data_IF_544005167315
#
_entry.id   IF_544005167315
#
_cell.length_a   1.000
_cell.length_b   1.000
_cell.length_c   1.000
_cell.angle_alpha   90.00
_cell.angle_beta   90.00
_cell.angle_gamma   90.00
#
_symmetry.space_group_name_H-M   'P 1'
#
loop_
_entity.id
_entity.type
_entity.pdbx_description
1 polymer ?
#
# COMPACT_ATOMS: atom_id res chain seq x y z
N UNK A 1 -8.47 -22.53 2.22
CA UNK A 1 -7.44 -22.09 2.50
C UNK A 1 -7.93 -20.37 3.14
N UNK A 2 -6.91 -20.25 4.06
CA UNK A 2 -7.74 -19.22 5.27
C UNK A 2 -7.60 -17.45 4.56
N UNK A 3 -8.86 -17.24 4.58
CA UNK A 3 -9.34 -15.48 4.42
C UNK A 3 -8.39 -14.99 5.53
N UNK A 4 -7.37 -15.10 6.46
CA UNK A 4 -7.00 -14.51 7.76
C UNK A 4 -5.78 -14.17 6.63
N UNK A 5 -4.79 -15.22 6.26
CA UNK A 5 -3.60 -14.98 5.44
C UNK A 5 -3.85 -13.69 4.15
N UNK A 6 -4.60 -14.29 3.68
CA UNK A 6 -5.29 -13.00 2.74
C UNK A 6 -5.55 -11.61 3.38
N UNK A 7 -6.26 -11.59 4.30
CA UNK A 7 -6.31 -10.27 4.64
C UNK A 7 -4.85 -9.63 5.32
N UNK A 8 -4.00 -10.72 5.90
CA UNK A 8 -3.04 -10.11 6.34
C UNK A 8 -2.15 -9.56 4.61
N UNK A 9 -1.64 -9.95 3.99
CA UNK A 9 -0.88 -9.97 2.77
C UNK A 9 -1.83 -8.58 1.97
N UNK A 10 -3.06 -8.28 2.48
CA UNK A 10 -3.63 -7.11 2.00
C UNK A 10 -2.87 -5.87 2.65
N UNK A 11 -3.50 -6.19 3.88
CA UNK A 11 -3.12 -5.01 4.46
C UNK A 11 -1.86 -4.62 5.16
N UNK A 12 -1.01 -5.71 4.79
CA UNK A 12 1.14 -5.54 4.87
C UNK A 12 0.97 -4.50 3.48
N UNK A 13 0.30 -5.51 2.11
CA UNK A 13 0.97 -4.03 0.71
C UNK A 13 0.09 -2.89 1.00
N UNK A 14 -0.64 -2.53 1.67
CA UNK A 14 -1.27 -1.24 1.71
C UNK A 14 0.06 -0.30 2.59
N UNK A 15 0.12 -0.94 3.77
CA UNK A 15 1.41 -0.19 4.31
C UNK A 15 2.44 -0.07 3.97
N UNK A 16 3.17 -1.26 3.59
CA UNK A 16 4.18 -0.70 2.57
C UNK A 16 4.06 0.23 1.58
N UNK A 17 3.08 -0.05 0.83
CA UNK A 17 2.85 1.16 -0.03
C UNK A 17 2.48 2.69 0.54
N UNK A 18 1.99 2.70 1.63
CA UNK A 18 1.60 4.11 2.10
C UNK A 18 3.37 4.62 2.03
N UNK A 19 4.06 3.92 3.08
CA UNK A 19 5.44 3.96 3.27
C UNK A 19 6.13 4.21 2.38
N UNK A 20 6.27 3.71 0.97
CA UNK A 20 6.54 3.98 -0.16
C UNK A 20 6.18 5.22 -0.59
N UNK A 21 5.09 5.80 -0.77
CA UNK A 21 4.64 6.83 -1.50
C UNK A 21 4.52 7.87 -0.25
N UNK A 22 4.94 7.98 1.36
CA UNK A 22 5.41 9.02 1.91
C UNK A 22 7.05 9.01 1.33
N UNK A 23 8.14 8.01 1.43
CA UNK A 23 9.51 7.71 0.99
C UNK A 23 9.73 9.00 -0.20
N UNK A 24 8.98 8.94 -1.28
CA UNK A 24 9.10 9.44 -2.40
C UNK A 24 8.35 11.06 -2.66
N UNK A 25 7.93 11.27 -1.59
CA UNK A 25 6.85 12.61 -1.03
C UNK A 25 5.74 12.49 -2.04
N UNK A 26 5.42 11.90 -2.27
CA UNK A 26 4.09 11.39 -3.10
C UNK A 26 3.02 12.87 -2.47
N UNK A 27 2.12 13.72 -3.51
CA UNK A 27 1.21 14.45 -3.24
C UNK A 27 -0.36 13.35 -2.59
N UNK A 28 -0.05 12.22 -2.63
CA UNK A 28 -1.17 11.82 -2.18
C UNK A 28 -0.96 10.90 -1.16
N UNK A 29 -1.69 9.92 -0.80
CA UNK A 29 -2.03 8.41 0.61
C UNK A 29 -2.49 7.37 -0.02
N UNK A 30 -2.20 6.13 0.65
CA UNK A 30 -2.84 5.14 0.22
C UNK A 30 -4.41 5.09 0.14
N UNK A 31 -4.77 6.22 1.26
CA UNK A 31 -6.30 5.93 1.45
C UNK A 31 -6.71 7.26 0.59
N UNK A 32 -6.22 7.87 -0.51
CA UNK A 32 -6.63 8.77 -1.38
C UNK A 32 -6.98 7.61 -2.52
N UNK A 33 -5.64 6.48 -2.90
CA UNK A 33 -6.15 5.87 -3.93
C UNK A 33 -6.90 4.87 -3.34
N UNK A 34 -7.69 4.54 -2.08
CA UNK A 34 -8.23 3.67 -2.24
C UNK A 34 -9.65 4.01 -2.36
N UNK A 35 -10.07 5.46 -1.52
CA UNK A 35 -11.26 6.30 -1.87
C UNK A 35 -12.04 6.49 -3.26
N UNK A 36 -10.78 6.77 -4.18
CA UNK A 36 -10.96 6.66 -5.74
C UNK A 36 -11.38 5.45 -6.66
N UNK A 37 -10.61 4.24 -5.33
CA UNK A 37 -10.59 2.93 -6.41
C UNK A 37 -12.15 2.32 -5.91
N UNK A 38 -12.91 2.54 -4.84
CA UNK A 38 -13.66 2.15 -4.40
C UNK A 38 -15.37 2.58 -3.81
N UNK A 39 -15.26 4.21 -3.34
CA UNK A 39 -16.29 4.88 -2.78
C UNK A 39 -17.39 5.39 -3.70
N UNK A 40 -17.21 5.14 -4.63
CA UNK A 40 -17.95 5.31 -5.56
C UNK A 40 -19.15 4.07 -6.25
N UNK A 41 -18.13 2.86 -6.02
CA UNK A 41 -18.59 1.55 -6.25
C UNK A 41 -19.42 1.12 -5.22
N UNK A 42 -18.77 1.08 -3.86
CA UNK A 42 -19.18 0.57 -2.68
C UNK A 42 -20.02 1.65 -1.89
N UNK A 43 -20.18 3.10 -2.32
CA UNK A 43 -21.67 3.63 -1.80
C UNK A 43 -21.61 3.00 -0.29
N UNK A 44 -22.85 3.53 0.02
CA UNK A 44 -22.80 3.36 1.81
C UNK A 44 -22.37 2.50 2.58
N UNK A 45 -22.10 1.32 1.95
CA UNK A 45 -20.81 0.24 2.42
C UNK A 45 -19.21 0.35 2.23
N UNK A 46 -19.00 1.77 1.46
CA UNK A 46 -17.34 1.95 1.85
C UNK A 46 -17.15 2.42 3.12
N UNK A 47 -15.94 2.04 3.55
CA UNK A 47 -15.26 1.87 4.47
C UNK A 47 -13.48 2.42 3.87
N UNK A 48 -12.70 3.41 4.60
CA UNK A 48 -11.33 3.37 4.47
C UNK A 48 -11.19 3.73 6.08
N UNK A 49 -11.52 3.83 7.13
CA UNK A 49 -10.75 4.13 8.30
C UNK A 49 -10.54 2.96 9.21
N UNK A 50 -10.27 1.28 8.30
CA UNK A 50 -9.59 0.46 8.47
C UNK A 50 -7.94 0.74 8.35
N UNK A 51 -7.69 1.78 7.15
CA UNK A 51 -6.23 2.24 6.99
C UNK A 51 -6.01 3.32 7.81
N UNK A 52 -6.06 3.88 8.93
CA UNK A 52 -5.49 4.60 9.57
C UNK A 52 -5.24 3.87 10.83
N UNK A 53 -5.62 2.53 10.99
CA UNK A 53 -5.44 1.81 11.88
C UNK A 53 -4.64 0.55 11.32
N UNK A 54 -4.03 0.63 10.28
CA UNK A 54 -2.90 -0.52 9.49
C UNK A 54 -1.15 -0.38 10.87
N UNK A 55 -1.44 0.61 11.07
CA UNK A 55 0.34 0.99 11.98
C UNK A 55 -0.36 0.46 13.38
N UNK A 56 -1.46 0.13 14.35
CA UNK A 56 -1.95 -0.38 15.41
C UNK A 56 -1.71 -1.78 15.47
N UNK A 57 -1.18 -2.66 14.45
CA UNK A 57 -1.29 -4.41 14.33
C UNK A 57 0.48 -4.64 13.92
N UNK A 58 1.33 -5.03 15.08
CA UNK A 58 2.25 -5.38 15.25
C UNK A 58 3.05 -5.68 13.77
N UNK A 59 2.66 -6.83 13.44
CA UNK A 59 2.81 -7.85 12.60
C UNK A 59 2.85 -7.13 11.10
N UNK A 60 1.98 -5.71 10.73
CA UNK A 60 1.56 -4.96 9.64
C UNK A 60 3.17 -4.19 9.85
N UNK A 61 3.19 -3.72 10.71
CA UNK A 61 4.27 -2.72 11.83
C UNK A 61 5.64 -3.35 11.26
N UNK A 62 5.96 -4.22 11.63
CA UNK A 62 7.34 -5.31 11.29
C UNK A 62 7.65 -6.08 9.87
N UNK A 63 6.66 -5.43 8.80
CA UNK A 63 6.42 -6.01 8.03
C UNK A 63 7.23 -4.89 6.92
N UNK A 64 7.59 -3.65 6.91
CA UNK A 64 8.63 -2.52 7.08
C UNK A 64 9.79 -3.22 7.63
N UNK A 65 10.16 -4.11 8.37
CA UNK A 65 11.62 -4.47 8.51
C UNK A 65 11.98 -6.25 7.25
N UNK A 66 11.22 -6.43 6.77
CA UNK A 66 11.42 -7.81 5.65
C UNK A 66 11.29 -6.47 4.19
N UNK A 67 12.73 -7.10 3.54
CA UNK A 67 12.49 -6.35 1.92
C UNK A 67 11.10 -6.70 1.39
N UNK A 68 10.92 -5.34 0.63
CA UNK A 68 9.40 -5.63 -0.11
C UNK A 68 10.03 -4.09 -1.39
N UNK A 69 9.78 -4.65 -2.40
CA UNK A 69 9.64 -3.62 -3.31
C UNK A 69 7.98 -3.09 -4.05
N UNK A 70 8.37 -1.99 -4.86
CA UNK A 70 7.05 -1.46 -5.66
C UNK A 70 6.57 -3.03 -6.18
N UNK A 71 7.60 -3.79 -7.38
CA UNK A 71 7.10 -4.96 -7.51
C UNK A 71 6.49 -5.85 -6.64
N UNK A 72 6.66 -6.18 -5.63
CA UNK A 72 6.20 -7.40 -4.83
C UNK A 72 4.84 -6.42 -4.20
N UNK A 73 4.93 -5.39 -3.91
CA UNK A 73 3.69 -4.67 -3.31
C UNK A 73 2.26 -4.76 -4.72
N UNK A 74 3.04 -4.66 -5.64
CA UNK A 74 2.04 -4.47 -6.98
C UNK A 74 1.41 -5.96 -7.04
N UNK A 75 2.19 -6.73 -7.03
CA UNK A 75 1.74 -8.28 -7.28
C UNK A 75 0.68 -8.63 -6.19
N UNK A 76 1.28 -8.72 -4.94
CA UNK A 76 0.12 -8.59 -3.76
C UNK A 76 -1.43 -8.11 -4.46
N UNK A 77 -1.00 -6.53 -4.77
CA UNK A 77 -2.52 -6.10 -4.71
C UNK A 77 -3.09 -6.39 -6.02
N UNK A 78 -2.49 -7.28 -6.85
CA UNK A 78 -3.19 -7.91 -8.30
C UNK A 78 -3.61 -9.57 -7.79
N UNK A 79 -2.86 -9.95 -6.91
CA UNK A 79 -3.12 -11.80 -6.56
C UNK A 79 -4.20 -11.05 -5.13
N UNK A 80 -4.86 -10.03 -4.48
CA UNK A 80 -5.58 -10.31 -3.64
C UNK A 80 -6.99 -9.13 -4.67
N UNK A 81 -6.77 -8.77 -5.57
CA UNK A 81 -8.23 -8.29 -6.00
C UNK A 81 -8.14 -6.69 -5.63
N UNK A 82 -7.24 -6.14 -5.38
CA UNK A 82 -7.07 -4.34 -5.62
C UNK A 82 -6.49 -4.09 -6.75
N UNK A 83 -6.77 -4.77 -7.78
CA UNK A 83 -6.15 -3.62 -9.10
C UNK A 83 -6.91 -2.39 -9.38
N UNK A 84 -8.07 -1.72 -8.73
CA UNK A 84 -8.19 -0.86 -9.01
C UNK A 84 -7.89 0.47 -7.92
N UNK A 85 -7.04 -0.04 -7.09
CA UNK A 85 -6.06 0.69 -6.45
C UNK A 85 -4.91 1.02 -7.42
N UNK A 86 -4.46 -0.07 -7.91
CA UNK A 86 -3.14 0.16 -9.08
C UNK A 86 -3.43 1.30 -9.96
N UNK A 87 -5.02 0.92 -10.47
CA UNK A 87 -4.93 1.92 -11.60
C UNK A 87 -5.05 3.44 -11.32
N UNK A 88 -5.40 3.68 -9.76
CA UNK A 88 -5.35 5.10 -9.25
C UNK A 88 -4.34 5.57 -9.14
N UNK A 89 -2.86 4.37 -8.42
CA UNK A 89 -1.69 4.94 -8.20
C UNK A 89 -0.73 5.09 -9.26
N UNK A 90 -0.86 4.61 -10.52
CA UNK A 90 -0.35 4.39 -12.02
C UNK A 90 -1.36 5.87 -12.55
N UNK A 91 -2.65 6.04 -11.96
CA UNK A 91 -3.23 7.72 -12.64
C UNK A 91 -2.15 8.97 -12.17
N UNK A 92 -2.29 8.79 -10.64
CA UNK A 92 -1.50 9.59 -9.70
C UNK A 92 -0.25 9.99 -10.19
N UNK A 93 0.55 9.06 -10.36
CA UNK A 93 1.78 9.05 -10.68
C UNK A 93 2.39 9.90 -12.26
N UNK A 94 1.75 9.36 -13.21
CA UNK A 94 1.60 10.07 -14.20
C UNK A 94 1.78 11.40 -14.29
N UNK A 95 0.28 11.59 -13.29
CA UNK A 95 -0.42 13.09 -13.32
C UNK A 95 0.89 13.91 -12.72
N UNK A 96 1.64 13.19 -11.35
CA UNK A 96 2.26 14.54 -10.48
C UNK A 96 3.82 13.86 -11.51
N UNK A 97 4.07 13.20 -12.61
CA UNK A 97 5.47 12.69 -12.95
C UNK A 97 6.16 12.11 -12.02
N UNK A 98 6.00 11.66 -11.35
CA UNK A 98 6.60 10.79 -10.35
C UNK A 98 7.17 9.02 -11.28
N UNK A 99 7.98 8.94 -11.40
CA UNK A 99 8.88 7.63 -11.29
C UNK A 99 8.87 6.41 -10.27
N UNK A 100 7.80 5.74 -10.52
CA UNK A 100 7.63 4.69 -9.17
C UNK A 100 8.24 3.89 -9.47
N UNK A 101 9.11 3.24 -10.42
CA UNK A 101 10.07 1.74 -10.62
C UNK A 101 11.54 1.87 -10.16
N UNK A 102 12.26 2.77 -9.83
CA UNK A 102 13.36 2.75 -8.90
C UNK A 102 13.85 2.94 -7.91
N UNK A 103 12.68 2.83 -6.52
CA UNK A 103 13.18 2.95 -4.70
C UNK A 103 13.44 1.30 -4.49
N UNK A 104 14.28 0.56 -4.54
CA UNK A 104 14.39 -0.31 -3.69
C UNK A 104 14.57 0.16 -2.20
N UNK A 105 13.64 -0.09 -1.69
CA UNK A 105 13.61 0.14 -0.48
C UNK A 105 14.04 -1.11 0.59
N UNK A 106 15.58 -1.21 1.02
CA UNK A 106 15.83 -1.73 1.81
C UNK A 106 15.40 -1.57 3.17
N UNK A 107 14.65 -2.91 3.92
CA UNK A 107 14.23 -2.89 5.38
C UNK A 107 14.80 -1.63 5.90
N UNK A 108 14.49 -1.09 6.97
CA UNK A 108 14.78 -0.03 8.10
C UNK A 108 15.40 -1.27 9.00
N UNK A 109 16.39 -1.45 8.48
CA UNK A 109 17.30 -2.82 9.64
C UNK A 109 18.67 -2.40 9.64
N UNK A 110 19.36 -2.38 10.70
CA UNK A 110 20.86 -1.45 10.96
C UNK A 110 20.94 0.25 10.92
N UNK A 111 20.35 1.08 11.69
CA UNK A 111 21.20 1.76 12.11
C UNK A 111 22.77 0.90 12.54
N UNK A 112 23.30 1.48 12.28
CA UNK A 112 25.08 0.50 13.12
C UNK A 112 24.80 1.52 14.64
N UNK A 113 25.09 0.66 15.65
CA UNK A 113 25.29 0.93 16.77
C UNK A 113 26.60 0.09 17.17
#
# INVERSE_FOLDING_TARGET
MNSNHEHYSVARAFYQLDFYLEAINAPFSIKDLYRRAYAEKRKDHFDDQWLDHLADDEHIRESLEDSFTAHTIVETLLKTGHEAVLRQLIKHLRKERIHFAEVYISGAGKKKS
#
